data_IF_706141461389
#
_entry.id   IF_706141461389
#
_cell.length_a   1.000
_cell.length_b   1.000
_cell.length_c   1.000
_cell.angle_alpha   90.00
_cell.angle_beta   90.00
_cell.angle_gamma   90.00
#
_symmetry.space_group_name_H-M   'P 1'
#
loop_
_entity.id
_entity.type
_entity.pdbx_description
1 polymer ?
#
# COMPACT_ATOMS: atom_id res chain seq x y z
N UNK A 1 -15.98 -12.23 -0.53
CA UNK A 1 -14.60 -11.51 0.03
C UNK A 1 -13.71 -10.98 -0.98
N UNK A 2 -13.01 -9.73 -1.55
CA UNK A 2 -13.01 -9.67 -2.69
C UNK A 2 -11.71 -10.12 -2.34
N UNK A 3 -10.57 -10.48 -3.46
CA UNK A 3 -9.30 -11.08 -3.03
C UNK A 3 -8.52 -9.62 -2.63
N UNK A 4 -7.47 -10.11 -1.62
CA UNK A 4 -6.56 -9.39 -1.51
C UNK A 4 -5.78 -9.32 -2.72
N UNK A 5 -5.36 -8.30 -3.55
CA UNK A 5 -4.44 -8.26 -5.24
C UNK A 5 -2.94 -8.23 -4.56
N UNK A 6 -2.75 -9.28 -3.74
CA UNK A 6 -1.24 -9.15 -3.35
C UNK A 6 -0.04 -9.15 -4.21
N UNK A 7 -0.36 -9.47 -5.46
CA UNK A 7 0.29 -9.54 -7.00
C UNK A 7 0.20 -8.22 -7.76
N UNK A 8 -0.47 -7.36 -7.31
CA UNK A 8 -0.56 -5.86 -8.18
C UNK A 8 0.51 -4.71 -7.40
N UNK A 9 0.68 -4.94 -5.69
CA UNK A 9 1.43 -3.96 -5.41
C UNK A 9 2.94 -3.45 -5.76
N UNK A 10 3.21 -2.61 -6.39
CA UNK A 10 4.39 -1.92 -6.69
C UNK A 10 5.22 -0.88 -5.93
N UNK A 11 5.97 -0.33 -5.93
CA UNK A 11 6.92 1.25 -5.75
C UNK A 11 5.83 1.86 -6.15
N UNK A 12 5.68 2.78 -5.05
CA UNK A 12 4.77 4.74 -5.61
C UNK A 12 3.15 3.91 -5.27
N UNK A 13 2.65 3.11 -5.37
CA UNK A 13 1.11 2.42 -5.10
C UNK A 13 0.84 3.01 -3.49
N UNK A 14 -0.30 3.32 -3.47
CA UNK A 14 -1.13 4.02 -2.17
C UNK A 14 -1.71 3.11 -1.72
N UNK A 15 -1.12 2.64 -0.33
CA UNK A 15 -2.37 1.67 0.44
C UNK A 15 -2.99 1.96 1.91
N UNK A 16 -4.00 1.65 2.43
CA UNK A 16 -4.24 1.90 3.44
C UNK A 16 -4.03 0.59 4.59
N UNK A 17 -3.88 0.65 6.01
CA UNK A 17 -3.48 -0.33 6.79
C UNK A 17 -5.29 -0.34 6.80
N UNK A 18 -5.12 -1.79 6.90
CA UNK A 18 -6.92 -2.37 7.63
C UNK A 18 -6.28 -3.25 8.97
N UNK A 19 -4.88 -3.77 8.53
CA UNK A 19 -4.93 -4.94 10.27
C UNK A 19 -2.98 -4.84 10.53
N UNK A 20 -2.83 -4.69 11.37
CA UNK A 20 -1.31 -4.64 11.35
C UNK A 20 -1.15 -5.97 13.10
N UNK A 21 -0.68 -7.23 12.20
CA UNK A 21 -0.50 -8.42 13.48
C UNK A 21 0.69 -7.91 14.05
N UNK A 22 1.02 -6.90 14.79
CA UNK A 22 2.13 -6.51 15.51
C UNK A 22 1.73 -5.68 16.61
N UNK A 23 1.92 -6.54 17.91
CA UNK A 23 1.41 -5.62 19.33
C UNK A 23 2.02 -4.25 19.83
N UNK A 24 2.99 -4.38 19.14
CA UNK A 24 4.20 -3.33 19.64
C UNK A 24 4.22 -2.07 18.30
N UNK A 25 3.16 -2.08 17.83
CA UNK A 25 2.99 -1.15 16.33
C UNK A 25 2.67 -0.26 16.77
N UNK A 26 2.68 1.08 16.46
CA UNK A 26 1.68 2.44 16.78
C UNK A 26 1.36 2.54 15.48
N UNK A 27 1.06 2.06 14.11
CA UNK A 27 0.62 2.06 12.80
C UNK A 27 -1.10 2.42 13.41
N UNK A 28 -1.75 3.08 13.63
CA UNK A 28 -3.43 3.47 13.69
C UNK A 28 -3.48 2.37 12.78
N UNK A 29 -4.91 1.91 12.77
CA UNK A 29 -5.81 1.20 11.76
C UNK A 29 -5.85 2.47 10.72
N UNK A 30 -5.96 2.32 9.61
CA UNK A 30 -6.68 3.07 8.18
C UNK A 30 -5.72 4.04 8.22
N UNK A 31 -4.32 4.03 8.72
CA UNK A 31 -3.11 4.53 8.05
C UNK A 31 -2.84 4.29 6.89
N UNK A 32 -2.10 5.37 6.12
CA UNK A 32 -2.25 5.70 4.49
C UNK A 32 -0.36 5.46 4.29
N UNK A 33 -0.25 5.31 3.65
CA UNK A 33 1.36 5.51 3.04
C UNK A 33 1.83 4.87 1.45
N UNK A 34 2.55 5.48 1.24
CA UNK A 34 3.08 4.81 0.02
C UNK A 34 4.43 4.00 -0.03
N UNK A 35 4.16 2.83 -0.77
CA UNK A 35 5.37 1.40 -0.79
C UNK A 35 6.60 1.95 -1.23
N UNK A 36 7.56 1.82 -0.86
CA UNK A 36 8.71 2.24 -0.83
C UNK A 36 9.22 1.12 -2.22
N UNK A 37 9.28 0.25 -1.93
CA UNK A 37 9.92 -1.36 -2.16
C UNK A 37 9.26 -2.29 -1.98
N UNK A 38 9.86 -3.26 -2.53
CA UNK A 38 9.83 -4.55 -2.15
C UNK A 38 11.05 -5.33 -1.98
N UNK A 39 11.25 -6.04 -1.11
CA UNK A 39 12.41 -6.78 -0.93
C UNK A 39 12.37 -7.84 -1.35
N UNK A 40 13.58 -8.64 -1.37
CA UNK A 40 13.88 -10.42 -2.47
C UNK A 40 13.26 -11.48 -1.12
N UNK A 41 12.22 -11.32 -0.21
CA UNK A 41 11.66 -12.07 0.67
C UNK A 41 10.23 -11.70 0.19
N UNK A 42 9.55 -10.72 -0.18
CA UNK A 42 8.34 -10.10 -0.44
C UNK A 42 7.65 -9.32 0.87
N UNK A 43 8.53 -8.76 1.62
CA UNK A 43 8.28 -7.36 2.66
C UNK A 43 7.63 -6.04 1.60
N UNK A 44 7.17 -5.89 2.28
CA UNK A 44 6.58 -4.16 1.34
C UNK A 44 6.83 -3.53 2.32
N UNK A 45 7.57 -3.19 2.03
CA UNK A 45 8.40 -1.46 3.04
C UNK A 45 7.44 -0.21 2.32
N UNK A 46 6.72 0.43 3.23
CA UNK A 46 5.81 1.49 3.36
C UNK A 46 6.33 2.85 3.71
N UNK A 47 7.01 3.96 3.29
CA UNK A 47 6.78 5.10 3.61
C UNK A 47 5.27 5.62 4.26
N UNK A 48 4.72 5.28 5.62
CA UNK A 48 3.34 5.90 5.97
C UNK A 48 3.71 7.44 6.49
N UNK A 49 2.30 8.01 5.97
CA UNK A 49 2.04 9.52 6.54
C UNK A 49 2.17 9.91 7.36
N UNK A 50 2.10 8.80 8.71
CA UNK A 50 2.36 9.10 10.22
C UNK A 50 3.72 9.28 10.73
N UNK A 51 5.12 8.92 9.61
CA UNK A 51 6.09 8.96 9.50
C UNK A 51 6.84 7.82 9.71
N UNK A 52 5.89 6.85 9.89
CA UNK A 52 6.54 4.87 10.44
C UNK A 52 6.62 5.06 9.06
N UNK A 53 8.04 3.32 9.38
CA UNK A 53 8.50 2.92 8.09
C UNK A 53 8.47 1.14 8.38
N UNK A 54 7.34 0.64 9.30
CA UNK A 54 7.07 -0.96 9.36
C UNK A 54 6.45 -1.47 7.96
N UNK A 55 7.25 -2.61 7.52
CA UNK A 55 6.74 -3.11 6.29
C UNK A 55 5.65 -3.78 6.39
N UNK A 56 4.72 -4.74 5.53
CA UNK A 56 3.99 -5.51 5.33
C UNK A 56 3.96 -6.54 4.60
N UNK A 57 3.89 -7.76 5.68
CA UNK A 57 3.72 -9.07 5.34
C UNK A 57 2.50 -9.56 4.46
N UNK A 58 2.60 -9.93 3.15
CA UNK A 58 1.48 -10.74 2.46
C UNK A 58 1.17 -12.16 3.38
N UNK A 59 -0.33 -11.73 3.79
CA UNK A 59 -0.99 -12.53 4.58
C UNK A 59 -0.86 -13.07 6.24
N UNK A 60 -0.08 -12.22 6.34
CA UNK A 60 -0.42 -11.66 7.67
C UNK A 60 -0.84 -10.28 8.25
N UNK A 61 -0.55 -9.56 7.47
CA UNK A 61 -1.20 -8.21 7.34
C UNK A 61 -2.50 -7.78 6.51
N UNK A 62 -2.98 -6.99 6.59
CA UNK A 62 -4.55 -6.67 5.54
C UNK A 62 -3.91 -5.10 5.62
N UNK A 63 -4.31 -5.37 4.58
CA UNK A 63 -4.33 -3.80 3.68
C UNK A 63 -4.86 -3.58 2.56
N UNK A 64 -5.59 -2.32 2.17
CA UNK A 64 -5.95 -2.40 0.46
C UNK A 64 -5.38 -1.22 -0.19
N UNK A 65 -5.09 -1.51 -1.45
CA UNK A 65 -4.61 -0.36 -2.22
C UNK A 65 -6.06 0.51 -2.13
N UNK A 66 -5.36 2.07 -2.15
CA UNK A 66 -6.24 3.28 -2.08
C UNK A 66 -5.91 3.99 -3.89
N UNK A 67 -7.08 3.95 -4.63
CA UNK A 67 -6.52 5.27 -5.95
C UNK A 67 -6.53 6.03 -5.74
N UNK A 68 -4.94 6.68 -6.12
CA UNK A 68 -4.60 8.12 -6.24
C UNK A 68 -6.19 8.25 -7.58
N UNK A 69 -7.00 9.37 -7.09
CA UNK A 69 -8.31 9.55 -7.85
C UNK A 69 -7.44 10.31 -9.41
N UNK A 70 -6.24 10.08 -9.88
CA UNK A 70 -5.87 10.69 -10.74
C UNK A 70 -6.31 9.86 -12.37
N UNK A 71 -7.42 9.14 -12.42
CA UNK A 71 -7.87 9.20 -13.59
C UNK A 71 -8.48 10.60 -14.05
N UNK A 72 -7.26 11.43 -14.69
CA UNK A 72 -7.92 12.73 -15.11
C UNK A 72 -7.66 11.98 -17.04
N UNK A 73 -8.78 12.42 -17.52
CA UNK A 73 -8.97 11.97 -18.85
C UNK A 73 -7.90 13.13 -19.38
N UNK A 74 -7.41 12.66 -20.63
CA UNK A 74 -7.15 13.07 -22.27
C UNK A 74 -6.02 12.74 -22.68
N UNK A 75 -6.45 11.57 -23.56
CA UNK A 75 -6.26 10.89 -24.88
C UNK A 75 -6.55 12.10 -25.84
N UNK A 76 -6.40 13.34 -25.46
CA UNK A 76 -6.84 14.07 -27.05
C UNK A 76 -5.69 13.69 -27.56
N UNK A 77 -5.97 13.46 -29.40
CA UNK A 77 -6.48 13.80 -30.34
C UNK A 77 -4.73 14.68 -31.20
N UNK A 78 -4.06 14.03 -31.59
CA UNK A 78 -3.21 14.53 -32.58
C UNK A 78 -2.81 13.93 -34.03
N UNK A 79 -3.01 14.01 -35.32
CA UNK A 79 -3.72 14.83 -35.80
C UNK A 79 -3.89 13.32 -37.10
#
# INVERSE_FOLDING_TARGET
MKPQNLTAVKKGDRVRLIYMYDPYSTLPKGATGTVDCIDDIGTIHVSWDCGSRLGLIAGVDRWVMIENSSKNEKQGERP
#
